data_IF_784088516385
#
_entry.id   IF_784088516385
#
_cell.length_a   1.000
_cell.length_b   1.000
_cell.length_c   1.000
_cell.angle_alpha   90.00
_cell.angle_beta   90.00
_cell.angle_gamma   90.00
#
_symmetry.space_group_name_H-M   'P 1'
#
loop_
_entity.id
_entity.type
_entity.pdbx_description
1 polymer ?
#
# COMPACT_ATOMS: atom_id res chain seq x y z
N UNK A 1 0.62 -12.78 29.16
CA UNK A 1 0.94 -11.71 28.50
C UNK A 1 -0.70 -11.59 27.94
N UNK A 2 -1.27 -10.32 28.01
CA UNK A 2 -2.32 -10.12 27.20
C UNK A 2 -2.38 -9.88 26.32
N UNK A 3 -3.76 -9.76 25.26
CA UNK A 3 -3.70 -9.30 24.30
C UNK A 3 -4.91 -8.01 23.91
N UNK A 4 -4.73 -7.59 22.70
CA UNK A 4 -4.99 -6.23 22.47
C UNK A 4 -5.22 -6.36 21.07
N UNK A 5 -6.35 -5.66 20.74
CA UNK A 5 -6.64 -4.74 19.29
C UNK A 5 -6.10 -3.64 19.19
N UNK A 6 -5.48 -3.47 18.14
CA UNK A 6 -5.07 -1.79 18.20
C UNK A 6 -5.04 -1.58 16.71
N UNK A 7 -5.83 -0.26 16.38
CA UNK A 7 -5.80 0.37 15.54
C UNK A 7 -5.10 1.21 15.14
N UNK A 8 -4.37 1.02 14.00
CA UNK A 8 -2.93 1.02 13.23
C UNK A 8 -3.31 1.80 11.81
N UNK A 9 -3.08 3.48 11.24
CA UNK A 9 -3.00 3.76 10.03
C UNK A 9 -1.66 3.96 9.32
N UNK A 10 -1.65 3.65 8.35
CA UNK A 10 0.00 3.67 7.79
C UNK A 10 -1.09 4.46 6.53
N UNK A 11 0.45 5.43 6.19
CA UNK A 11 -0.11 6.09 4.64
C UNK A 11 1.48 6.23 3.69
N UNK A 12 1.37 6.22 2.80
CA UNK A 12 2.61 5.96 1.58
C UNK A 12 2.53 6.45 0.87
N UNK A 13 3.52 7.46 0.40
CA UNK A 13 3.85 8.14 -0.87
C UNK A 13 4.82 7.27 -1.90
N UNK A 14 3.93 6.80 -3.26
CA UNK A 14 4.31 6.08 -3.85
C UNK A 14 4.87 6.67 -5.24
N UNK A 15 5.95 6.43 -6.38
CA UNK A 15 6.57 6.49 -6.72
C UNK A 15 6.13 5.13 -8.19
N UNK A 16 5.80 6.42 -9.04
CA UNK A 16 4.83 4.69 -10.14
C UNK A 16 5.40 5.88 -11.47
N UNK A 17 5.45 4.88 -12.75
CA UNK A 17 5.25 5.07 -14.22
C UNK A 17 3.94 4.34 -14.45
N UNK A 18 3.03 5.26 -15.06
CA UNK A 18 2.02 4.93 -15.81
C UNK A 18 2.01 5.45 -17.31
N UNK A 19 0.66 5.04 -17.65
CA UNK A 19 0.45 6.15 -18.92
C UNK A 19 -0.18 7.66 -18.69
N UNK A 20 -0.89 7.45 -17.75
CA UNK A 20 -1.80 8.66 -16.89
C UNK A 20 -2.02 8.87 -15.64
N UNK A 21 -2.74 9.94 -15.32
CA UNK A 21 -3.14 9.49 -13.73
C UNK A 21 -3.80 9.02 -13.07
N UNK A 22 -5.14 8.69 -13.79
CA UNK A 22 -6.37 7.74 -13.48
C UNK A 22 -5.32 6.58 -13.45
N UNK A 23 -4.77 6.04 -14.20
CA UNK A 23 -3.72 4.59 -14.16
C UNK A 23 -3.19 4.69 -13.21
N UNK A 24 -1.90 6.10 -12.98
CA UNK A 24 -1.22 5.94 -11.59
C UNK A 24 -1.96 5.41 -10.11
N UNK A 25 -3.45 5.69 -10.44
CA UNK A 25 -4.03 5.84 -9.17
C UNK A 25 -4.84 4.24 -9.14
N UNK A 26 -5.05 4.61 -9.62
CA UNK A 26 -6.09 2.76 -9.86
C UNK A 26 -4.95 1.74 -9.53
N UNK A 27 -3.63 1.84 -10.62
CA UNK A 27 -2.59 0.39 -10.16
C UNK A 27 -2.36 0.76 -8.60
N UNK A 28 -2.26 1.71 -7.96
CA UNK A 28 -1.76 2.11 -6.79
C UNK A 28 -2.96 1.75 -5.89
N UNK A 29 -4.30 2.33 -5.72
CA UNK A 29 -4.74 1.10 -4.97
C UNK A 29 -4.75 0.00 -5.12
N UNK A 30 -4.56 -0.74 -6.60
CA UNK A 30 -5.11 -2.13 -6.74
C UNK A 30 -3.70 -3.11 -6.49
N UNK A 31 -2.89 -2.68 -6.87
CA UNK A 31 -1.51 -3.49 -6.70
C UNK A 31 -1.09 -2.95 -4.92
N UNK A 32 -0.78 -2.09 -3.99
CA UNK A 32 -0.61 -1.80 -2.91
C UNK A 32 -1.20 -2.13 -1.26
N UNK A 33 -2.19 -3.43 -2.02
CA UNK A 33 -3.10 -3.64 -0.77
C UNK A 33 -3.13 -3.17 0.17
N UNK A 34 -1.64 -4.38 0.40
CA UNK A 34 -0.59 -4.88 1.67
C UNK A 34 0.61 -5.08 1.45
N UNK A 35 0.81 -3.88 1.50
CA UNK A 35 2.21 -3.30 1.27
C UNK A 35 3.41 -4.52 1.61
N UNK A 36 4.15 -4.86 0.34
CA UNK A 36 4.74 -4.23 -0.37
C UNK A 36 3.92 -4.92 -1.55
N UNK A 37 4.63 -4.03 -3.21
CA UNK A 37 4.10 -4.02 -4.13
C UNK A 37 3.74 -5.28 -4.45
N UNK A 38 2.32 -6.01 -4.62
CA UNK A 38 1.84 -7.04 -5.08
C UNK A 38 1.67 -7.59 -6.80
N UNK A 39 1.88 -6.37 -7.53
CA UNK A 39 1.96 -6.97 -8.88
C UNK A 39 3.06 -7.80 -9.20
N UNK A 40 2.70 -8.93 -9.64
CA UNK A 40 3.25 -9.84 -11.17
C UNK A 40 4.21 -9.08 -12.00
N UNK A 41 5.29 -9.80 -12.72
CA UNK A 41 5.82 -9.74 -13.99
C UNK A 41 4.79 -9.22 -15.10
N UNK A 42 4.02 -10.39 -15.21
CA UNK A 42 2.94 -10.47 -16.25
C UNK A 42 1.99 -8.81 -16.30
N UNK A 43 1.69 -8.40 -14.86
CA UNK A 43 0.72 -7.55 -14.85
C UNK A 43 1.12 -6.30 -15.09
N UNK A 44 2.63 -6.15 -14.47
CA UNK A 44 3.26 -4.67 -15.20
C UNK A 44 3.93 -5.06 -16.37
N UNK A 45 3.93 -6.13 -17.16
CA UNK A 45 4.09 -5.96 -18.81
C UNK A 45 2.75 -5.85 -20.00
N UNK A 46 1.80 -6.14 -19.38
CA UNK A 46 -0.01 -6.06 -19.40
C UNK A 46 -0.36 -4.85 -19.83
N UNK A 47 0.02 -4.12 -18.58
CA UNK A 47 -0.53 -2.69 -18.12
C UNK A 47 0.77 -1.73 -18.50
N UNK A 48 1.52 -1.79 -18.42
CA UNK A 48 2.87 -0.91 -19.26
C UNK A 48 2.94 -0.28 -17.73
N UNK A 49 3.19 -0.45 -16.64
CA UNK A 49 3.43 0.24 -15.78
C UNK A 49 4.63 -0.36 -14.43
N UNK A 50 4.81 0.54 -13.62
CA UNK A 50 6.45 -0.07 -12.70
C UNK A 50 6.14 0.57 -11.63
N UNK A 51 5.72 0.61 -10.60
CA UNK A 51 5.82 0.80 -8.96
C UNK A 51 7.60 1.09 -9.09
N UNK A 52 8.38 2.02 -8.27
CA UNK A 52 9.35 2.28 -8.80
C UNK A 52 9.85 2.61 -6.64
N UNK A 53 8.56 3.03 -6.07
CA UNK A 53 9.06 3.55 -4.83
C UNK A 53 7.82 3.34 -3.97
N UNK A 54 7.89 2.76 -2.45
CA UNK A 54 7.13 3.20 -1.69
C UNK A 54 7.52 3.59 -0.35
N UNK A 55 7.24 4.75 -0.23
CA UNK A 55 7.83 5.56 1.14
C UNK A 55 6.97 5.60 2.22
N UNK A 56 6.89 5.33 3.26
CA UNK A 56 5.77 5.08 4.34
C UNK A 56 5.99 6.87 4.89
N UNK A 57 5.15 7.19 4.78
CA UNK A 57 4.93 8.75 5.04
C UNK A 57 3.93 8.88 6.54
N UNK A 58 3.35 7.90 6.78
CA UNK A 58 2.46 8.10 8.68
C UNK A 58 2.53 6.54 9.07
N UNK A 59 2.44 6.54 10.34
CA UNK A 59 2.41 4.97 10.89
C UNK A 59 2.22 4.95 12.31
N UNK A 60 1.12 5.40 12.55
CA UNK A 60 0.82 5.77 14.22
C UNK A 60 -0.44 4.35 14.63
N UNK A 61 -0.29 4.59 15.63
CA UNK A 61 -1.52 3.59 16.50
C UNK A 61 -2.39 4.76 17.57
N UNK A 62 -3.56 4.34 17.71
CA UNK A 62 -4.06 5.60 17.78
C UNK A 62 -4.93 4.85 18.80
N UNK A 63 -5.46 3.58 19.19
CA UNK A 63 -6.63 3.14 20.02
C UNK A 63 -6.01 1.51 19.94
N UNK A 64 -6.05 1.30 20.97
CA UNK A 64 -5.84 0.02 21.56
C UNK A 64 -6.80 -0.49 22.51
N UNK A 65 -7.38 -1.70 22.82
CA UNK A 65 -8.17 -2.41 23.68
C UNK A 65 -7.76 -4.07 24.27
N UNK A 66 -7.31 -4.36 25.05
CA UNK A 66 -7.26 -5.89 25.49
C UNK A 66 -8.38 -6.30 25.55
N UNK A 67 -8.32 -7.49 25.02
CA UNK A 67 -8.95 -8.70 24.55
C UNK A 67 -8.75 -10.12 25.33
N UNK A 68 -9.76 -10.48 26.24
CA UNK A 68 -9.70 -11.65 26.90
C UNK A 68 -9.79 -12.83 26.06
#
# INVERSE_FOLDING_TARGET
MKKYEVLLTRSYMVTIQAENEDQALRYTEFYLGDCPDLSKHKDRMEQKFKIKEIEMTFNDAFESKEII
#
